data_IF_957459498228
#
_entry.id   IF_957459498228
#
_cell.length_a   1.000
_cell.length_b   1.000
_cell.length_c   1.000
_cell.angle_alpha   90.00
_cell.angle_beta   90.00
_cell.angle_gamma   90.00
#
_symmetry.space_group_name_H-M   'P 1'
#
loop_
_entity.id
_entity.type
_entity.pdbx_description
1 polymer ?
#
# COMPACT_ATOMS: atom_id res chain seq x y z
N UNK A 1 -22.99 -41.59 -30.74
CA UNK A 1 -23.41 -40.29 -30.75
C UNK A 1 -23.06 -40.04 -29.08
N UNK A 2 -21.86 -39.37 -28.95
CA UNK A 2 -21.29 -39.38 -27.63
C UNK A 2 -22.05 -37.91 -27.27
N UNK A 3 -22.95 -38.01 -26.34
CA UNK A 3 -23.60 -36.60 -25.78
C UNK A 3 -23.03 -35.98 -25.07
N UNK A 4 -22.25 -34.91 -24.99
CA UNK A 4 -21.71 -33.86 -24.26
C UNK A 4 -21.80 -33.44 -22.77
N UNK A 5 -21.37 -33.57 -22.14
CA UNK A 5 -21.38 -33.42 -20.21
C UNK A 5 -21.21 -31.74 -20.25
N UNK A 6 -21.94 -31.38 -19.44
CA UNK A 6 -22.48 -29.98 -19.44
C UNK A 6 -20.93 -29.54 -18.34
N UNK A 7 -19.53 -28.82 -18.58
CA UNK A 7 -18.73 -28.20 -18.35
C UNK A 7 -19.46 -27.32 -16.69
N UNK A 8 -18.98 -28.37 -15.38
CA UNK A 8 -19.33 -27.61 -14.37
C UNK A 8 -19.24 -25.89 -14.19
N UNK A 9 -20.22 -25.39 -13.78
CA UNK A 9 -20.40 -24.12 -13.69
C UNK A 9 -19.55 -23.35 -12.04
N UNK A 10 -18.61 -22.92 -12.07
CA UNK A 10 -17.99 -22.36 -10.76
C UNK A 10 -19.01 -21.86 -10.29
N UNK A 11 -19.75 -22.10 -9.01
CA UNK A 11 -20.34 -21.33 -7.93
C UNK A 11 -19.73 -20.55 -7.12
N UNK A 12 -19.95 -19.29 -7.63
CA UNK A 12 -19.21 -18.35 -6.41
C UNK A 12 -19.71 -18.23 -5.16
N UNK A 13 -19.19 -18.49 -4.43
CA UNK A 13 -19.35 -18.57 -2.86
C UNK A 13 -19.42 -17.13 -2.75
N UNK A 14 -20.53 -16.45 -1.97
CA UNK A 14 -20.30 -15.04 -1.56
C UNK A 14 -19.48 -15.81 -0.22
N UNK A 15 -18.03 -15.36 -0.79
CA UNK A 15 -16.95 -14.99 0.42
C UNK A 15 -16.96 -13.45 0.87
N UNK A 16 -17.02 -13.56 1.94
CA UNK A 16 -17.04 -12.13 2.62
C UNK A 16 -15.64 -11.13 1.15
N UNK A 17 -16.42 -10.02 1.41
CA UNK A 17 -15.90 -8.83 0.53
C UNK A 17 -14.58 -9.05 0.95
N UNK A 18 -13.37 -9.04 -0.28
CA UNK A 18 -12.10 -9.04 -0.65
C UNK A 18 -11.84 -8.20 0.68
N UNK A 19 -11.03 -7.95 1.82
CA UNK A 19 -10.50 -6.22 2.61
C UNK A 19 -9.21 -6.13 1.52
N UNK A 20 -10.03 -4.83 1.27
CA UNK A 20 -8.27 -3.89 1.14
C UNK A 20 -7.46 -3.49 2.36
N UNK A 21 -6.56 -3.55 2.05
CA UNK A 21 -5.09 -3.12 3.03
C UNK A 21 -5.26 -1.56 2.50
N UNK A 22 -4.97 -0.20 2.93
CA UNK A 22 -4.69 1.04 2.75
C UNK A 22 -3.22 1.37 3.32
N UNK A 23 -2.47 1.22 3.03
CA UNK A 23 -0.87 1.80 3.18
C UNK A 23 -0.58 3.19 2.99
N UNK A 24 0.14 4.03 4.33
CA UNK A 24 0.86 5.72 3.93
C UNK A 24 2.02 5.34 4.76
N UNK A 25 3.06 5.55 4.39
CA UNK A 25 4.31 5.85 5.20
C UNK A 25 4.11 7.05 5.87
N UNK A 26 3.22 7.82 5.92
CA UNK A 26 3.41 8.91 6.97
C UNK A 26 2.34 9.24 7.32
N UNK A 27 2.26 8.93 8.81
CA UNK A 27 1.21 8.96 9.24
C UNK A 27 1.07 10.25 10.25
N UNK A 28 1.71 11.29 10.29
CA UNK A 28 1.68 12.46 10.76
C UNK A 28 1.05 13.56 9.72
N UNK A 29 1.36 12.89 8.26
CA UNK A 29 1.08 14.12 7.38
C UNK A 29 -0.68 13.51 6.79
N UNK A 30 -1.53 15.08 6.89
CA UNK A 30 -2.71 14.86 5.90
C UNK A 30 -2.92 16.20 5.36
N UNK A 31 -1.55 15.28 3.88
CA UNK A 31 -1.89 16.33 2.71
C UNK A 31 -2.51 15.78 1.72
N UNK A 32 -2.68 16.49 0.57
CA UNK A 32 -3.38 15.34 -0.42
C UNK A 32 -3.58 14.41 -0.64
N UNK A 33 -2.26 13.53 -0.69
CA UNK A 33 -2.38 12.23 -0.93
C UNK A 33 -3.03 11.67 0.41
N UNK A 34 -3.02 11.73 1.13
CA UNK A 34 -4.21 11.04 2.46
C UNK A 34 -4.76 11.43 2.69
N UNK A 35 -5.70 12.94 2.19
CA UNK A 35 -7.04 13.15 2.29
C UNK A 35 -7.79 12.35 0.74
N UNK A 36 -7.05 11.80 -0.42
CA UNK A 36 -7.38 10.77 -1.10
C UNK A 36 -7.82 10.00 -0.61
N UNK A 37 -6.36 8.84 0.02
CA UNK A 37 -6.51 7.55 0.46
C UNK A 37 -8.16 7.71 1.28
N UNK A 38 -7.97 8.69 2.21
CA UNK A 38 -9.43 8.63 3.14
C UNK A 38 -10.43 8.95 2.10
N UNK A 39 -10.52 9.57 1.03
CA UNK A 39 -11.83 9.59 -0.17
C UNK A 39 -11.85 8.04 -0.56
N UNK A 40 -11.12 7.35 -0.91
CA UNK A 40 -11.08 6.51 -1.38
C UNK A 40 -11.82 5.09 -0.45
N UNK A 41 -11.20 5.75 1.12
CA UNK A 41 -11.68 4.32 2.34
C UNK A 41 -12.95 4.61 2.61
N UNK A 42 -13.22 6.13 2.36
CA UNK A 42 -14.73 6.37 2.86
C UNK A 42 -15.96 5.80 2.07
N UNK A 43 -15.43 5.63 0.28
CA UNK A 43 -15.95 5.27 -0.71
C UNK A 43 -15.99 3.61 -0.42
N UNK A 44 -15.29 3.15 -0.41
CA UNK A 44 -15.04 1.51 0.05
C UNK A 44 -15.80 0.96 1.33
N UNK A 45 -16.10 2.18 2.49
CA UNK A 45 -17.38 2.23 3.58
C UNK A 45 -18.49 1.51 3.03
N UNK A 46 -18.67 2.89 1.84
CA UNK A 46 -20.05 2.92 1.91
C UNK A 46 -20.79 1.78 0.73
N UNK A 47 -19.76 1.29 0.07
CA UNK A 47 -19.92 -0.20 -1.16
C UNK A 47 -20.00 -1.45 -0.23
N UNK A 48 -19.97 -1.24 1.05
CA UNK A 48 -19.95 -2.51 1.94
C UNK A 48 -18.78 -3.24 2.06
N UNK A 49 -17.64 -2.58 1.54
CA UNK A 49 -16.40 -3.45 1.34
C UNK A 49 -15.14 -2.51 2.32
N UNK A 50 -15.44 -2.45 3.77
CA UNK A 50 -14.57 -1.69 4.49
C UNK A 50 -13.04 -2.14 5.16
N UNK A 51 -12.53 -1.29 4.16
CA UNK A 51 -10.72 -1.18 4.28
C UNK A 51 -10.25 -1.02 5.60
N UNK A 52 -9.06 -1.47 5.81
CA UNK A 52 -8.16 -1.27 6.96
C UNK A 52 -7.28 -0.37 6.48
N UNK A 53 -6.99 0.99 7.05
CA UNK A 53 -5.29 1.79 7.19
C UNK A 53 -4.56 1.19 7.89
N UNK A 54 -3.33 1.03 7.20
CA UNK A 54 -2.45 0.15 7.97
C UNK A 54 -1.38 1.36 8.05
N UNK A 55 -0.58 1.89 8.91
CA UNK A 55 0.40 2.65 9.10
C UNK A 55 1.45 2.47 10.32
N UNK A 56 2.73 3.52 9.73
CA UNK A 56 3.71 2.77 10.92
C UNK A 56 3.83 3.35 11.96
N UNK A 57 2.89 4.35 12.28
CA UNK A 57 2.60 4.70 13.34
C UNK A 57 1.33 5.40 13.95
N UNK A 58 0.74 6.35 14.73
CA UNK A 58 -0.01 7.25 15.00
C UNK A 58 0.42 8.52 14.53
N UNK A 59 -0.71 9.44 14.28
CA UNK A 59 -0.88 11.01 13.43
C UNK A 59 -1.80 11.60 13.14
N UNK A 60 -1.82 12.20 12.36
CA UNK A 60 -3.15 13.22 11.67
C UNK A 60 -4.04 12.18 11.14
N UNK A 61 -3.49 11.41 10.34
CA UNK A 61 -4.31 10.23 9.30
C UNK A 61 -4.94 9.37 10.07
N UNK A 62 -4.23 8.72 11.22
CA UNK A 62 -4.70 7.92 12.16
C UNK A 62 -6.26 8.51 12.66
N UNK A 63 -5.81 9.35 13.22
CA UNK A 63 -7.24 10.63 13.75
C UNK A 63 -8.14 10.42 12.95
N UNK A 64 -7.89 11.17 11.64
CA UNK A 64 -8.61 11.46 10.70
C UNK A 64 -9.29 9.99 9.97
N UNK A 65 -8.84 9.12 10.14
CA UNK A 65 -9.53 7.72 9.78
C UNK A 65 -10.25 7.20 10.69
N UNK A 66 -9.72 7.56 11.88
CA UNK A 66 -10.76 6.81 12.80
C UNK A 66 -12.16 7.45 13.55
N UNK A 67 -11.94 8.87 12.84
CA UNK A 67 -13.22 9.81 13.13
C UNK A 67 -13.92 9.48 12.05
N UNK A 68 -13.65 8.67 10.80
CA UNK A 68 -14.77 7.83 10.17
C UNK A 68 -14.77 6.54 9.69
N UNK A 69 -14.78 6.33 11.03
CA UNK A 69 -15.03 4.81 11.52
C UNK A 69 -14.24 3.91 10.72
N UNK A 70 -13.19 4.30 10.11
CA UNK A 70 -12.41 3.28 9.17
C UNK A 70 -11.02 2.67 10.48
N UNK A 71 -10.92 1.29 10.21
CA UNK A 71 -10.25 0.84 11.30
C UNK A 71 -8.95 0.95 10.56
N UNK A 72 -8.24 1.16 12.00
CA UNK A 72 -6.65 1.68 11.72
C UNK A 72 -5.78 0.44 12.88
N UNK A 73 -4.66 0.14 11.21
CA UNK A 73 -3.66 -0.90 12.48
C UNK A 73 -2.29 -0.23 12.06
N UNK A 74 -2.09 -0.11 13.38
CA UNK A 74 -0.76 0.58 13.71
C UNK A 74 0.79 -0.27 13.92
N UNK A 75 1.08 -0.66 13.06
CA UNK A 75 2.27 -1.13 12.64
C UNK A 75 3.63 -0.56 12.96
N UNK A 76 4.25 -0.28 14.03
CA UNK A 76 5.68 0.03 14.22
C UNK A 76 6.75 -0.44 13.13
N UNK A 77 7.43 0.35 12.46
CA UNK A 77 8.74 0.74 11.81
C UNK A 77 9.81 0.41 12.30
N UNK A 78 11.06 -0.01 12.39
CA UNK A 78 12.02 0.66 12.91
C UNK A 78 12.42 2.13 12.77
N UNK A 79 12.92 3.00 13.60
CA UNK A 79 12.98 4.08 13.82
C UNK A 79 13.34 4.61 12.49
N UNK A 80 14.53 3.99 12.01
CA UNK A 80 15.82 4.29 10.98
C UNK A 80 14.51 4.33 10.02
N UNK A 81 13.65 3.99 9.49
CA UNK A 81 12.75 4.35 8.13
C UNK A 81 11.34 4.82 8.63
N UNK A 82 11.11 5.53 9.64
CA UNK A 82 10.10 6.47 10.22
C UNK A 82 11.07 7.93 10.01
N UNK A 83 12.29 7.92 10.09
CA UNK A 83 12.55 9.39 9.78
C UNK A 83 12.41 10.36 8.49
N UNK A 84 11.98 11.20 8.59
CA UNK A 84 11.29 11.58 7.19
C UNK A 84 12.75 13.61 7.11
N UNK A 85 12.84 13.60 5.94
CA UNK A 85 13.73 14.44 5.65
C UNK A 85 15.55 13.84 5.11
N UNK A 86 15.94 14.14 3.88
CA UNK A 86 16.81 13.55 3.00
C UNK A 86 18.19 12.65 3.60
N UNK A 87 18.06 11.97 4.07
CA UNK A 87 18.95 11.11 4.68
C UNK A 87 19.13 9.67 3.62
N UNK A 88 19.22 9.77 2.56
CA UNK A 88 19.64 8.48 1.60
C UNK A 88 20.78 8.38 1.21
N UNK A 89 22.04 8.96 2.10
CA UNK A 89 23.67 8.92 2.28
C UNK A 89 23.95 8.18 2.82
N UNK A 90 25.37 7.66 2.81
CA UNK A 90 26.04 6.89 3.38
C UNK A 90 25.74 6.36 4.52
N UNK A 91 25.92 6.40 6.10
CA UNK A 91 25.61 5.18 6.95
C UNK A 91 24.26 5.02 7.10
N UNK A 92 23.07 6.38 7.07
CA UNK A 92 22.14 6.20 7.50
C UNK A 92 21.21 5.38 6.26
N UNK A 93 21.78 5.38 4.52
CA UNK A 93 21.13 4.54 3.86
C UNK A 93 21.55 2.93 4.02
N UNK A 94 22.40 3.08 4.54
CA UNK A 94 22.45 1.30 4.63
C UNK A 94 22.43 0.57 6.07
N UNK A 95 22.03 1.94 7.19
CA UNK A 95 20.98 1.46 8.71
C UNK A 95 19.25 0.97 7.88
N UNK A 96 18.77 2.03 7.35
CA UNK A 96 17.92 2.04 6.64
C UNK A 96 17.18 0.58 5.78
N UNK A 97 18.53 0.64 5.00
CA UNK A 97 18.40 -0.79 4.22
C UNK A 97 18.44 -2.06 4.59
N UNK A 98 19.56 -2.37 5.95
CA UNK A 98 19.53 -3.34 6.92
C UNK A 98 18.38 -3.35 7.99
N UNK A 99 17.29 -2.66 7.47
CA UNK A 99 16.15 -2.64 8.50
C UNK A 99 14.47 -2.75 7.87
N UNK A 100 15.30 -2.99 6.31
CA UNK A 100 13.85 -3.49 5.89
C UNK A 100 13.17 -4.72 5.67
N UNK A 101 14.12 -5.78 6.26
CA UNK A 101 13.28 -6.96 6.15
C UNK A 101 12.50 -7.33 7.58
N UNK A 102 12.86 -6.62 8.75
CA UNK A 102 12.44 -6.21 10.15
C UNK A 102 10.90 -5.70 9.32
N UNK A 103 10.62 -4.76 8.79
CA UNK A 103 9.67 -3.84 8.47
C UNK A 103 8.87 -4.92 7.57
N UNK A 104 9.37 -5.81 6.46
CA UNK A 104 8.98 -6.57 5.76
C UNK A 104 7.96 -8.10 6.50
N UNK A 105 8.46 -8.04 7.17
CA UNK A 105 7.87 -9.53 8.52
C UNK A 105 6.87 -8.41 9.15
N UNK A 106 7.01 -7.48 9.89
CA UNK A 106 5.59 -7.04 10.62
C UNK A 106 4.58 -6.84 9.21
N UNK A 107 5.00 -5.70 8.38
CA UNK A 107 3.72 -5.55 7.44
C UNK A 107 3.36 -6.80 6.59
N UNK A 108 4.05 -7.59 6.23
CA UNK A 108 3.76 -8.53 6.42
C UNK A 108 2.78 -10.10 6.83
N UNK A 109 2.72 -9.96 8.72
CA UNK A 109 2.10 -10.52 9.14
C UNK A 109 1.04 -10.10 9.91
N UNK A 110 0.62 -8.24 9.71
CA UNK A 110 -0.15 -7.36 9.71
C UNK A 110 -1.14 -7.71 8.61
N UNK A 111 -0.64 -7.70 7.26
CA UNK A 111 -1.62 -8.03 6.24
C UNK A 111 -2.22 -9.82 6.33
N UNK A 112 -1.62 -10.50 6.50
CA UNK A 112 -1.67 -11.43 6.93
C UNK A 112 -3.09 -11.79 7.74
N UNK A 113 -2.93 -10.79 9.06
CA UNK A 113 -3.58 -10.90 10.08
C UNK A 113 -5.16 -10.23 9.65
N UNK A 114 -5.08 -9.32 8.85
CA UNK A 114 -6.46 -8.20 8.80
C UNK A 114 -7.42 -9.23 7.41
N UNK A 115 -6.37 -10.39 7.37
CA UNK A 115 -7.27 -10.82 6.27
C UNK A 115 -7.20 -10.14 4.49
N UNK A 116 -5.99 -9.57 4.39
CA UNK A 116 -6.13 -8.94 2.86
C UNK A 116 -6.42 -9.59 1.91
N UNK A 117 -6.85 -9.05 1.24
CA UNK A 117 -6.98 -9.30 -0.36
C UNK A 117 -6.32 -8.76 -1.53
N UNK A 118 -6.07 -7.23 -1.43
CA UNK A 118 -4.90 -6.44 -2.04
C UNK A 118 -4.84 -5.36 -0.89
N UNK A 119 -3.07 -5.08 -1.28
CA UNK A 119 -2.64 -3.98 -0.77
C UNK A 119 -2.22 -3.10 -1.73
N UNK A 120 -3.06 -1.04 -0.94
CA UNK A 120 -2.70 -0.33 -1.87
C UNK A 120 -1.66 0.74 -1.25
N UNK A 121 -0.80 0.82 -1.64
CA UNK A 121 0.17 1.39 -1.00
C UNK A 121 -0.16 3.58 -1.84
N UNK A 122 -0.16 4.28 -0.95
CA UNK A 122 -0.33 5.73 -0.79
C UNK A 122 0.28 7.01 -1.53
N UNK A 123 1.47 5.67 -1.43
CA UNK A 123 2.78 6.60 -1.79
C UNK A 123 4.26 5.86 -1.96
N UNK A 124 4.95 6.74 -2.39
CA UNK A 124 6.38 5.96 -3.28
C UNK A 124 6.97 4.96 -2.26
N UNK A 125 7.43 5.88 -0.80
CA UNK A 125 7.90 4.40 0.43
C UNK A 125 6.97 3.58 0.78
N UNK A 126 5.71 4.41 0.72
CA UNK A 126 4.69 3.13 1.18
C UNK A 126 4.86 1.92 0.21
N UNK A 127 4.79 1.82 -1.40
CA UNK A 127 4.88 1.06 -1.89
C UNK A 127 6.70 0.01 -1.63
N UNK A 128 7.05 1.04 -1.82
CA UNK A 128 8.60 0.63 -1.15
C UNK A 128 8.53 -0.56 0.31
N UNK A 129 7.66 -0.18 0.71
CA UNK A 129 7.39 -0.70 2.41
C UNK A 129 6.40 -2.12 2.12
N UNK A 130 5.80 -1.69 1.61
CA UNK A 130 4.00 -2.71 1.09
C UNK A 130 4.50 -3.52 0.49
N UNK A 131 5.38 -3.25 -0.60
CA UNK A 131 4.99 -4.40 -1.96
C UNK A 131 5.78 -5.52 -1.51
N UNK A 132 7.16 -5.69 -1.25
CA UNK A 132 7.90 -7.02 -0.59
C UNK A 132 7.10 -7.65 0.20
N UNK A 133 6.43 -6.86 1.05
CA UNK A 133 5.98 -7.38 2.53
C UNK A 133 4.56 -8.28 1.50
N UNK A 134 3.53 -7.44 0.74
CA UNK A 134 3.09 -8.00 0.36
C UNK A 134 3.06 -9.56 -0.93
N UNK A 135 4.42 -9.21 -1.54
CA UNK A 135 4.80 -10.14 -2.27
C UNK A 135 5.04 -11.89 -1.58
N UNK A 136 5.67 -11.10 -0.38
CA UNK A 136 5.39 -12.95 0.28
C UNK A 136 4.67 -13.22 1.13
N UNK A 137 3.49 -12.28 1.23
CA UNK A 137 1.83 -12.15 1.34
C UNK A 137 1.27 -13.13 0.23
N UNK A 138 1.62 -13.25 -0.99
CA UNK A 138 0.96 -13.25 -2.40
C UNK A 138 -0.21 -12.38 -2.08
N UNK A 139 0.13 -11.18 -1.85
CA UNK A 139 -0.96 -10.59 -2.36
C UNK A 139 -0.35 -9.28 -3.51
N UNK A 140 -1.65 -9.07 -4.07
CA UNK A 140 -1.54 -7.72 -5.21
C UNK A 140 -1.43 -6.90 -4.20
N UNK A 141 -0.99 -5.96 -5.39
CA UNK A 141 -0.27 -4.36 -4.44
C UNK A 141 -0.54 -3.69 -5.57
N UNK A 142 -1.63 -2.27 -5.49
CA UNK A 142 -1.62 -1.09 -6.16
C UNK A 142 -0.90 0.15 -5.65
N UNK A 143 0.38 0.53 -6.28
CA UNK A 143 0.25 1.91 -6.18
C UNK A 143 -0.48 3.22 -6.58
N UNK A 144 -0.43 4.12 -5.46
CA UNK A 144 -1.13 5.36 -6.02
C UNK A 144 -0.25 6.36 -5.86
N UNK A 145 -0.13 7.10 -6.79
CA UNK A 145 0.80 8.15 -7.36
C UNK A 145 0.28 9.48 -7.22
N UNK A 146 0.75 9.76 -5.94
CA UNK A 146 0.50 11.74 -5.98
C UNK A 146 1.49 12.60 -5.94
N UNK A 147 2.73 11.94 -5.79
CA UNK A 147 4.11 12.92 -6.17
C UNK A 147 4.93 12.50 -7.08
N UNK A 148 5.83 12.88 -7.81
CA UNK A 148 7.27 12.11 -8.33
C UNK A 148 8.05 12.94 -7.67
N UNK A 149 9.36 11.97 -7.32
CA UNK A 149 10.20 12.96 -6.70
C UNK A 149 11.39 12.68 -7.87
N UNK A 150 11.82 13.73 -8.27
CA UNK A 150 12.68 13.68 -9.20
C UNK A 150 14.22 13.36 -8.88
N UNK A 151 14.44 13.28 -7.82
CA UNK A 151 15.81 13.18 -7.08
C UNK A 151 15.44 11.73 -6.52
N UNK A 152 14.91 11.13 -6.52
CA UNK A 152 14.67 9.69 -6.15
C UNK A 152 14.21 8.67 -6.86
N UNK A 153 14.14 8.63 -8.53
CA UNK A 153 14.31 8.20 -9.44
C UNK A 153 14.66 6.61 -9.32
N UNK A 154 15.31 6.21 -8.62
CA UNK A 154 15.77 4.76 -8.25
C UNK A 154 14.20 3.73 -7.45
N UNK A 155 14.37 4.78 -6.31
CA UNK A 155 13.47 4.48 -5.51
C UNK A 155 12.02 3.79 -5.88
N UNK A 156 11.44 4.98 -7.17
CA UNK A 156 10.19 5.18 -7.35
C UNK A 156 10.20 3.88 -8.89
N UNK A 157 11.31 3.60 -9.21
CA UNK A 157 11.59 2.68 -10.57
C UNK A 157 11.59 1.16 -9.59
N UNK A 158 12.50 1.24 -8.79
CA UNK A 158 12.25 0.06 -7.56
C UNK A 158 10.45 -0.70 -7.14
N UNK A 159 10.10 0.42 -6.27
CA UNK A 159 8.50 0.47 -6.19
C UNK A 159 7.84 0.17 -7.02
N UNK A 160 7.81 0.70 -8.36
CA UNK A 160 7.52 0.42 -9.68
C UNK A 160 6.96 -1.47 -9.87
N UNK A 161 8.58 -1.90 -9.84
CA UNK A 161 8.78 -2.98 -10.29
C UNK A 161 7.95 -3.88 -9.93
N UNK A 162 7.73 -3.81 -8.14
CA UNK A 162 7.64 -4.31 -6.73
C UNK A 162 5.64 -4.33 -7.19
N UNK A 163 5.16 -3.44 -8.12
CA UNK A 163 3.82 -3.24 -7.48
C UNK A 163 3.02 -4.12 -9.25
N UNK A 164 1.89 -4.77 -8.83
CA UNK A 164 0.89 -5.39 -10.19
C UNK A 164 0.55 -4.15 -10.88
N UNK A 165 -0.31 -2.70 -10.44
CA UNK A 165 -0.86 -1.89 -10.72
C UNK A 165 -0.66 -0.61 -10.47
N UNK A 166 -0.58 0.39 -11.27
CA UNK A 166 -0.46 1.66 -10.97
C UNK A 166 -1.90 3.03 -11.04
N UNK A 167 -1.87 3.71 -10.67
CA UNK A 167 -2.96 4.66 -10.01
C UNK A 167 -2.56 5.94 -10.46
N UNK A 168 -2.56 6.67 -11.77
CA UNK A 168 -2.03 8.17 -11.63
C UNK A 168 -3.32 9.03 -11.83
N UNK A 169 -2.89 10.30 -11.12
CA UNK A 169 -4.25 11.12 -11.17
C UNK A 169 -4.10 12.08 -12.34
N UNK A 170 -2.97 11.81 -13.31
CA UNK A 170 -2.49 12.61 -14.60
C UNK A 170 -1.97 11.43 -15.03
N UNK A 171 -2.03 12.07 -16.80
CA UNK A 171 -1.14 11.22 -17.76
C UNK A 171 0.20 12.41 -17.33
N UNK A 172 0.47 13.52 -17.10
CA UNK A 172 1.86 14.14 -16.68
C UNK A 172 2.57 13.45 -15.44
N UNK A 173 1.20 13.08 -14.44
CA UNK A 173 1.98 12.36 -13.18
C UNK A 173 2.45 10.66 -14.26
N UNK A 174 1.85 10.13 -14.60
CA UNK A 174 2.78 8.90 -15.64
C UNK A 174 3.86 8.99 -15.91
N UNK A 175 3.75 10.02 -16.83
CA UNK A 175 5.04 10.78 -17.80
C UNK A 175 6.43 10.64 -17.00
N UNK A 176 5.87 11.62 -15.74
CA UNK A 176 7.08 11.94 -14.61
C UNK A 176 8.09 10.53 -14.25
N UNK A 177 7.26 9.57 -13.89
CA UNK A 177 7.15 8.65 -13.25
C UNK A 177 8.43 7.94 -14.27
N UNK A 178 8.33 8.08 -15.83
CA UNK A 178 9.24 7.41 -16.49
C UNK A 178 8.90 6.09 -16.91
N UNK A 179 9.34 5.33 -17.46
CA UNK A 179 8.85 4.09 -18.07
C UNK A 179 9.10 2.91 -16.62
N UNK A 180 7.98 3.04 -15.89
CA UNK A 180 7.56 2.18 -14.89
C UNK A 180 6.64 0.55 -16.03
N UNK A 181 7.49 -0.47 -15.69
CA UNK A 181 6.91 -1.46 -16.77
C UNK A 181 5.81 -1.82 -16.40
#
# INVERSE_FOLDING_TARGET
>A
MASPTPKSKRTCSVSSPPRVVLFDAYPHLLGGAQRTLLAVASELVARGEPPTVVLPGDGALATAARARSIPVDVVPLPAVLTRFGRSTTGRHAVAAAAALPIAWARLRAAFLRSGAALVHAADHRGALLAAPAARAARLPVVWHVHSVDVEGRFVERTAGRLVGALVAPSAAALLALGAVP
#
